data_IF_678949974644
#
_entry.id   IF_678949974644
#
_cell.length_a   1.000
_cell.length_b   1.000
_cell.length_c   1.000
_cell.angle_alpha   90.00
_cell.angle_beta   90.00
_cell.angle_gamma   90.00
#
_symmetry.space_group_name_H-M   'P 1'
#
loop_
_entity.id
_entity.type
_entity.pdbx_description
1 polymer ?
#
# COMPACT_ATOMS: atom_id res chain seq x y z
N UNK A 1 16.01 3.01 -40.58
CA UNK A 1 16.47 1.49 -40.34
C UNK A 1 17.36 1.86 -39.00
N UNK A 2 18.63 2.85 -39.18
CA UNK A 2 19.40 2.72 -37.94
C UNK A 2 19.13 3.36 -36.95
N UNK A 3 17.93 5.04 -37.55
CA UNK A 3 17.46 5.55 -35.78
C UNK A 3 16.57 3.95 -35.23
N UNK A 4 16.19 3.71 -35.91
CA UNK A 4 15.33 2.10 -34.88
C UNK A 4 16.43 1.57 -34.12
N UNK A 5 17.28 1.02 -34.45
CA UNK A 5 18.06 0.56 -33.96
C UNK A 5 18.91 1.14 -32.64
N UNK A 6 19.24 2.26 -33.11
CA UNK A 6 19.53 3.48 -32.03
C UNK A 6 18.65 3.87 -30.68
N UNK A 7 17.38 3.98 -31.07
CA UNK A 7 16.16 4.31 -30.27
C UNK A 7 16.02 2.94 -29.39
N UNK A 8 16.36 1.79 -30.17
CA UNK A 8 16.15 0.46 -28.85
C UNK A 8 17.33 0.00 -28.48
N UNK A 9 18.70 0.73 -28.80
CA UNK A 9 19.42 0.06 -27.63
C UNK A 9 19.62 1.43 -26.13
N UNK A 10 19.18 2.77 -26.99
CA UNK A 10 19.74 3.78 -25.76
C UNK A 10 17.83 3.10 -24.70
N UNK A 11 16.47 2.75 -25.14
CA UNK A 11 15.66 2.51 -24.75
C UNK A 11 16.12 0.96 -23.89
N UNK A 12 16.81 0.02 -23.98
CA UNK A 12 17.29 -1.20 -23.53
C UNK A 12 18.72 -0.94 -22.51
N UNK A 13 19.41 0.41 -22.69
CA UNK A 13 20.49 1.11 -21.78
C UNK A 13 19.70 2.04 -20.61
N UNK A 14 18.97 2.72 -21.19
CA UNK A 14 17.98 3.63 -19.94
C UNK A 14 16.92 2.41 -18.92
N UNK A 15 16.16 1.34 -19.48
CA UNK A 15 15.78 0.54 -18.31
C UNK A 15 16.98 0.10 -17.66
N UNK A 16 18.17 -0.32 -17.98
CA UNK A 16 19.42 -0.90 -17.48
C UNK A 16 20.07 -0.21 -16.05
N UNK A 17 20.07 1.20 -16.71
CA UNK A 17 20.77 2.13 -15.92
C UNK A 17 19.95 2.33 -14.86
N UNK A 18 18.35 2.28 -15.01
CA UNK A 18 17.24 2.89 -14.01
C UNK A 18 17.18 1.43 -12.84
N UNK A 19 17.69 0.29 -13.46
CA UNK A 19 17.60 -1.14 -12.76
C UNK A 19 18.67 -1.28 -11.34
N UNK A 20 19.87 -0.38 -12.26
CA UNK A 20 21.07 -0.33 -11.54
C UNK A 20 20.68 1.05 -10.54
N UNK A 21 20.34 2.23 -10.56
CA UNK A 21 20.39 3.19 -9.86
C UNK A 21 19.03 2.59 -8.66
N UNK A 22 18.31 1.75 -9.26
CA UNK A 22 17.37 1.57 -7.89
C UNK A 22 17.89 0.29 -7.01
N UNK A 23 18.54 -0.80 -7.61
CA UNK A 23 19.24 -1.27 -6.94
C UNK A 23 20.33 -0.73 -5.87
N UNK A 24 20.84 0.25 -6.40
CA UNK A 24 21.87 0.95 -5.64
C UNK A 24 21.17 1.60 -4.51
N UNK A 25 20.09 2.14 -4.72
CA UNK A 25 19.22 2.64 -3.58
C UNK A 25 18.48 2.43 -2.94
N UNK A 26 18.21 0.89 -3.34
CA UNK A 26 17.80 -0.31 -2.22
C UNK A 26 18.77 -0.87 -1.54
N UNK A 27 20.17 -1.15 -1.93
CA UNK A 27 21.25 -1.45 -0.90
C UNK A 27 21.63 -0.18 0.04
N UNK A 28 21.49 1.48 -0.44
CA UNK A 28 22.11 1.92 1.05
C UNK A 28 20.63 2.13 1.70
N UNK A 29 19.07 2.31 1.04
CA UNK A 29 17.77 2.39 2.18
C UNK A 29 18.33 1.02 3.27
N UNK A 30 18.48 -0.32 2.91
CA UNK A 30 18.32 -1.26 3.76
C UNK A 30 20.03 -1.18 5.02
N UNK A 31 20.95 -0.55 4.68
CA UNK A 31 22.05 -0.38 4.98
C UNK A 31 22.03 1.28 6.26
N UNK A 32 20.74 1.92 6.01
CA UNK A 32 20.88 3.43 7.17
C UNK A 32 20.08 2.85 8.07
N UNK A 33 18.94 1.83 8.37
CA UNK A 33 18.31 1.61 9.40
C UNK A 33 18.53 0.66 10.36
N UNK A 34 18.62 0.73 11.62
CA UNK A 34 18.60 -0.21 12.36
C UNK A 34 17.76 -1.22 13.04
N UNK A 35 17.91 -2.73 12.87
CA UNK A 35 17.69 -3.40 13.93
C UNK A 35 16.66 -4.19 14.65
N UNK A 36 15.11 -3.02 14.71
CA UNK A 36 14.45 -3.88 15.36
C UNK A 36 12.81 -3.77 14.54
N UNK A 37 12.91 -2.75 13.45
CA UNK A 37 11.66 -2.90 12.68
C UNK A 37 11.94 -3.75 11.18
N UNK A 38 13.14 -4.68 11.37
CA UNK A 38 13.78 -4.85 10.11
C UNK A 38 13.13 -6.19 9.13
N UNK A 39 12.89 -7.06 10.11
CA UNK A 39 12.71 -8.68 9.01
C UNK A 39 11.39 -8.79 8.37
N UNK A 40 10.54 -7.95 8.74
CA UNK A 40 9.15 -8.20 7.88
C UNK A 40 9.25 -6.89 6.46
N UNK A 41 10.43 -6.00 7.14
CA UNK A 41 10.37 -5.06 5.70
C UNK A 41 11.30 -5.39 4.79
N UNK A 42 12.13 -6.09 5.04
CA UNK A 42 13.28 -7.13 4.72
C UNK A 42 13.02 -8.29 3.85
N UNK A 43 11.90 -8.96 4.27
CA UNK A 43 11.29 -9.52 3.76
C UNK A 43 10.31 -9.69 2.70
N UNK A 44 9.58 -8.73 2.49
CA UNK A 44 8.66 -7.80 1.81
C UNK A 44 9.51 -7.24 0.51
N UNK A 45 10.39 -6.22 1.09
CA UNK A 45 11.15 -5.78 0.11
C UNK A 45 12.07 -7.30 -1.06
N UNK A 46 12.41 -8.31 -0.20
CA UNK A 46 12.73 -9.25 -0.62
C UNK A 46 12.54 -10.27 -1.73
N UNK A 47 10.78 -10.16 -1.48
CA UNK A 47 9.75 -10.66 -2.14
C UNK A 47 9.28 -9.92 -2.98
N UNK A 48 9.40 -8.60 -3.30
CA UNK A 48 8.78 -7.97 -3.97
C UNK A 48 10.16 -7.75 -5.14
N UNK A 49 11.19 -7.64 -4.65
CA UNK A 49 12.56 -7.40 -5.60
C UNK A 49 12.32 -8.69 -6.86
N UNK A 50 12.13 -10.09 -5.71
CA UNK A 50 12.46 -10.92 -6.93
C UNK A 50 11.24 -11.29 -7.45
N UNK A 51 10.11 -10.79 -7.13
CA UNK A 51 8.38 -10.72 -8.55
C UNK A 51 9.24 -9.88 -9.61
N UNK A 52 9.54 -8.10 -9.09
CA UNK A 52 9.73 -7.45 -10.40
C UNK A 52 10.56 -7.74 -10.85
N UNK A 53 11.77 -8.59 -10.61
CA UNK A 53 12.62 -8.95 -11.42
C UNK A 53 12.05 -9.78 -12.56
N UNK A 54 11.69 -10.57 -11.73
CA UNK A 54 10.50 -11.82 -12.70
C UNK A 54 10.07 -11.50 -13.75
N UNK A 55 8.63 -10.31 -13.23
CA UNK A 55 7.87 -9.66 -14.42
C UNK A 55 8.70 -8.73 -15.45
N UNK A 56 9.70 -7.60 -15.62
CA UNK A 56 10.27 -7.06 -15.67
C UNK A 56 11.43 -8.23 -16.62
N UNK A 57 12.20 -9.05 -16.64
CA UNK A 57 12.31 -10.04 -17.16
C UNK A 57 11.72 -10.54 -18.10
N UNK A 58 10.91 -11.09 -17.71
CA UNK A 58 9.10 -11.88 -18.94
C UNK A 58 8.99 -10.35 -19.42
N UNK A 59 9.18 -9.36 -19.16
CA UNK A 59 8.43 -8.69 -20.61
C UNK A 59 9.64 -8.23 -21.49
N UNK A 60 11.28 -8.67 -21.02
CA UNK A 60 12.36 -8.30 -21.56
C UNK A 60 11.91 -9.82 -22.70
N UNK A 61 11.81 -10.63 -22.44
CA UNK A 61 11.71 -12.12 -23.50
C UNK A 61 10.73 -11.84 -24.36
N UNK A 62 9.16 -10.99 -24.11
CA UNK A 62 8.17 -10.93 -24.84
C UNK A 62 8.82 -9.98 -25.77
N UNK A 63 9.34 -9.31 -25.78
CA UNK A 63 10.30 -8.07 -26.43
C UNK A 63 10.93 -8.70 -27.43
N UNK A 64 12.41 -9.31 -27.15
CA UNK A 64 13.03 -10.16 -28.15
C UNK A 64 12.34 -10.97 -28.75
N UNK A 65 11.38 -11.83 -28.85
CA UNK A 65 9.42 -12.70 -29.29
C UNK A 65 9.58 -11.47 -30.05
N UNK A 66 8.97 -10.02 -29.75
CA UNK A 66 8.61 -9.29 -30.79
C UNK A 66 9.31 -9.06 -31.97
N UNK A 67 10.84 -8.74 -31.39
CA UNK A 67 12.14 -8.98 -32.58
C UNK A 67 11.99 -9.76 -33.40
N UNK A 68 12.02 -11.04 -33.11
CA UNK A 68 11.98 -12.28 -33.88
C UNK A 68 10.71 -12.35 -34.90
N UNK A 69 9.70 -11.31 -34.50
CA UNK A 69 8.26 -11.79 -35.33
C UNK A 69 7.71 -10.68 -35.77
N UNK A 70 8.86 -9.76 -35.78
CA UNK A 70 8.52 -8.48 -36.86
C UNK A 70 8.62 -8.53 -37.91
N UNK A 71 9.74 -9.29 -38.72
CA UNK A 71 9.87 -9.74 -40.26
C UNK A 71 9.01 -10.52 -40.47
N UNK A 72 8.81 -12.05 -39.67
CA UNK A 72 8.28 -13.06 -40.32
C UNK A 72 6.67 -13.02 -40.07
N UNK A 73 6.37 -12.40 -38.65
CA UNK A 73 4.63 -12.48 -38.84
C UNK A 73 4.13 -10.66 -37.83
N UNK A 74 4.44 -9.66 -38.53
CA UNK A 74 4.57 -8.57 -37.97
C UNK A 74 2.57 -8.41 -37.02
N UNK A 75 1.98 -8.67 -37.57
CA UNK A 75 0.55 -8.82 -36.93
C UNK A 75 0.81 -9.65 -35.24
N UNK A 76 1.49 -10.56 -35.57
CA UNK A 76 1.56 -11.18 -33.90
C UNK A 76 2.73 -10.55 -33.26
N UNK A 77 3.70 -9.90 -34.18
CA UNK A 77 4.55 -8.95 -33.30
C UNK A 77 4.04 -7.60 -32.68
N UNK A 78 2.77 -7.05 -33.18
CA UNK A 78 1.62 -6.50 -33.04
C UNK A 78 1.41 -6.14 -31.82
N UNK A 79 0.83 -7.67 -31.50
CA UNK A 79 -0.01 -8.07 -30.69
C UNK A 79 0.99 -8.26 -29.28
N UNK A 80 1.88 -9.37 -29.44
CA UNK A 80 2.65 -9.55 -28.55
C UNK A 80 3.46 -8.18 -27.53
N UNK A 81 3.38 -7.22 -28.70
CA UNK A 81 4.29 -5.71 -28.16
C UNK A 81 2.58 -4.96 -27.05
N UNK A 82 1.83 -4.98 -28.01
CA UNK A 82 0.68 -4.69 -26.84
C UNK A 82 0.90 -5.42 -25.51
N UNK A 83 0.59 -6.48 -25.53
CA UNK A 83 0.84 -7.11 -24.50
C UNK A 83 1.94 -6.97 -23.34
N UNK A 84 2.45 -6.65 -23.83
CA UNK A 84 4.21 -6.78 -23.08
C UNK A 84 3.99 -5.29 -22.28
N UNK A 85 3.70 -4.16 -23.50
CA UNK A 85 3.26 -2.86 -22.91
C UNK A 85 2.04 -2.30 -21.66
N UNK A 86 1.30 -3.20 -22.00
CA UNK A 86 0.08 -3.53 -20.92
C UNK A 86 0.68 -4.37 -19.81
N UNK A 87 1.70 -5.19 -19.88
CA UNK A 87 1.95 -5.52 -18.26
C UNK A 87 3.31 -4.67 -17.95
N UNK A 88 3.83 -4.12 -18.76
CA UNK A 88 4.87 -3.53 -17.62
C UNK A 88 4.12 -2.21 -17.38
N UNK A 89 2.72 -1.78 -18.46
CA UNK A 89 1.71 -0.87 -17.04
C UNK A 89 1.64 -1.06 -15.39
N UNK A 90 1.58 -2.43 -16.26
CA UNK A 90 0.48 -3.03 -14.30
C UNK A 90 1.85 -2.81 -13.77
N UNK A 91 2.65 -3.78 -13.94
CA UNK A 91 3.93 -3.68 -13.07
C UNK A 91 4.64 -1.96 -12.76
N UNK A 92 4.70 -1.21 -13.47
CA UNK A 92 4.79 0.17 -13.29
C UNK A 92 3.71 0.85 -11.95
N UNK A 93 2.49 0.05 -12.30
CA UNK A 93 1.41 0.72 -11.27
C UNK A 93 1.69 0.12 -9.59
N UNK A 94 2.17 -1.28 -9.69
CA UNK A 94 2.64 -2.18 -8.74
C UNK A 94 3.53 -1.99 -7.95
N UNK A 95 4.77 -1.33 -9.19
CA UNK A 95 5.75 -0.73 -8.54
C UNK A 95 5.83 0.99 -7.56
N UNK A 96 5.24 1.51 -8.22
CA UNK A 96 4.42 2.37 -7.68
C UNK A 96 3.49 2.41 -6.30
N UNK A 97 2.84 1.48 -6.36
CA UNK A 97 1.98 1.31 -4.90
C UNK A 97 3.08 0.37 -3.71
N UNK A 98 4.02 -0.29 -4.24
CA UNK A 98 5.04 -0.65 -3.42
C UNK A 98 6.06 0.20 -2.61
N UNK A 99 6.30 0.93 -3.81
CA UNK A 99 7.37 2.12 -3.52
C UNK A 99 6.39 3.31 -2.48
N UNK A 100 5.23 3.25 -2.32
CA UNK A 100 4.29 3.86 -1.54
C UNK A 100 3.99 3.57 -0.16
N UNK A 101 4.23 2.36 -0.36
CA UNK A 101 4.25 1.23 1.09
C UNK A 101 5.63 1.42 1.91
N UNK A 102 6.31 1.52 0.87
CA UNK A 102 7.85 1.65 1.89
C UNK A 102 8.56 2.80 1.55
N UNK A 103 8.50 4.17 1.66
CA UNK A 103 8.86 5.25 1.29
C UNK A 103 8.79 5.36 2.98
N UNK A 104 10.42 5.96 3.41
CA UNK A 104 10.40 6.43 4.71
C UNK A 104 9.68 7.85 4.74
N UNK A 105 8.82 7.62 6.34
CA UNK A 105 7.61 8.40 6.39
C UNK A 105 7.80 9.73 7.18
N UNK A 106 9.22 10.37 6.34
CA UNK A 106 9.22 11.82 6.50
C UNK A 106 8.91 12.80 5.64
N UNK A 107 8.74 12.82 4.29
CA UNK A 107 7.99 13.48 3.28
C UNK A 107 6.79 14.49 3.48
N UNK A 108 6.70 15.44 3.17
CA UNK A 108 5.81 16.11 4.08
C UNK A 108 4.26 16.48 2.81
N UNK A 109 4.57 15.38 2.00
CA UNK A 109 3.73 15.75 0.25
C UNK A 109 2.65 14.49 0.69
N UNK A 110 1.94 13.27 1.42
CA UNK A 110 1.14 12.85 1.07
C UNK A 110 -0.50 12.73 1.20
N UNK A 111 -1.22 12.88 -0.03
CA UNK A 111 -2.78 12.90 0.21
C UNK A 111 -2.86 11.67 0.15
N UNK A 112 -3.42 11.66 1.46
CA UNK A 112 -4.50 10.41 2.33
C UNK A 112 -5.40 10.21 1.10
N UNK A 113 -6.32 10.79 0.54
CA UNK A 113 -7.17 10.53 0.09
C UNK A 113 -7.47 10.00 -1.56
N UNK A 114 -6.28 10.42 -2.20
CA UNK A 114 -5.72 9.47 -3.18
C UNK A 114 -5.03 8.62 -3.41
N UNK A 115 -4.51 8.83 -2.35
CA UNK A 115 -3.66 7.31 -2.03
C UNK A 115 -4.51 6.54 -1.50
N UNK A 116 -5.55 6.29 -0.60
CA UNK A 116 -6.48 5.42 -0.13
C UNK A 116 -7.29 4.72 -1.16
N UNK A 117 -8.32 5.90 -2.25
CA UNK A 117 -8.66 5.66 -3.35
C UNK A 117 -8.04 4.41 -4.17
N UNK A 118 -6.97 4.69 -4.77
CA UNK A 118 -5.93 4.15 -5.38
C UNK A 118 -5.74 2.26 -4.78
N UNK A 119 -5.45 3.09 -3.24
CA UNK A 119 -5.53 1.89 -2.84
C UNK A 119 -6.79 0.64 -3.01
N UNK A 120 -7.98 1.13 -2.88
CA UNK A 120 -9.33 0.76 -2.62
C UNK A 120 -9.45 -0.06 -4.09
N UNK A 121 -9.10 1.08 -4.73
CA UNK A 121 -9.14 0.09 -6.32
C UNK A 121 -8.40 -1.01 -6.25
N UNK A 122 -7.37 -1.22 -6.01
CA UNK A 122 -6.18 -2.00 -6.15
C UNK A 122 -6.73 -3.31 -4.99
N UNK A 123 -7.36 -3.49 -4.26
CA UNK A 123 -7.61 -4.33 -2.88
C UNK A 123 -9.01 -4.89 -3.58
N UNK A 124 -9.87 -3.92 -4.07
CA UNK A 124 -11.37 -4.69 -4.47
C UNK A 124 -11.33 -5.17 -5.96
N UNK A 125 -10.17 -5.21 -6.82
CA UNK A 125 -9.95 -6.07 -7.90
C UNK A 125 -9.22 -7.43 -7.85
N UNK A 126 -8.35 -7.34 -6.64
CA UNK A 126 -7.44 -8.01 -6.05
C UNK A 126 -8.56 -9.17 -5.31
N UNK A 127 -9.21 -8.87 -4.55
CA UNK A 127 -9.99 -9.49 -3.03
C UNK A 127 -11.20 -9.67 -4.23
N UNK A 128 -11.83 -8.90 -4.76
CA UNK A 128 -13.36 -9.06 -5.29
C UNK A 128 -14.15 -8.29 -4.30
N UNK A 129 -14.03 -7.97 -2.98
CA UNK A 129 -14.43 -7.08 -1.94
C UNK A 129 -14.99 -6.49 -2.28
N UNK A 130 -16.60 -5.62 -2.16
CA UNK A 130 -16.70 -4.40 -2.75
C UNK A 130 -16.74 -3.46 -1.47
N UNK A 131 -15.72 -2.22 -2.20
CA UNK A 131 -15.31 -1.61 -1.06
C UNK A 131 -15.89 -0.16 -1.48
N UNK A 132 -16.87 0.39 -0.48
CA UNK A 132 -17.57 1.92 0.05
C UNK A 132 -16.52 2.71 0.45
N UNK A 133 -15.84 3.66 -0.58
CA UNK A 133 -15.11 4.80 0.49
C UNK A 133 -15.96 5.89 0.52
N UNK A 134 -16.48 6.85 1.41
CA UNK A 134 -16.64 8.34 1.18
C UNK A 134 -15.90 9.04 2.58
N UNK A 135 -16.01 10.17 1.57
CA UNK A 135 -14.90 11.26 3.01
C UNK A 135 -15.89 12.49 2.75
N UNK A 136 -15.54 13.33 4.52
CA UNK A 136 -16.58 14.30 4.27
C UNK A 136 -15.34 15.39 4.88
N UNK A 137 -15.01 16.53 4.36
CA UNK A 137 -13.86 17.43 4.88
C UNK A 137 -12.82 17.75 3.84
N UNK A 138 -11.62 18.25 5.07
CA UNK A 138 -10.86 18.47 3.80
C UNK A 138 -9.38 18.06 4.70
N UNK A 139 -8.42 17.05 3.71
CA UNK A 139 -7.30 16.64 4.14
C UNK A 139 -5.98 17.50 4.39
N UNK A 140 -6.16 18.73 3.80
CA UNK A 140 -4.87 19.70 4.43
C UNK A 140 -4.93 20.40 5.63
N UNK A 141 -6.09 19.84 6.65
CA UNK A 141 -5.91 20.19 7.81
C UNK A 141 -5.31 18.94 8.48
N UNK A 142 -5.02 17.87 8.32
CA UNK A 142 -4.58 16.49 9.35
C UNK A 142 -2.54 16.67 8.50
N UNK A 143 -2.25 16.98 9.91
CA UNK A 143 -0.75 16.67 9.97
C UNK A 143 -0.50 15.15 9.69
N UNK A 144 0.84 15.56 8.39
CA UNK A 144 1.76 14.15 7.53
C UNK A 144 1.40 13.30 8.47
N UNK A 145 1.74 12.62 9.98
CA UNK A 145 2.58 11.91 10.95
C UNK A 145 0.76 11.23 10.62
N UNK A 146 -0.71 12.07 11.35
CA UNK A 146 -2.03 11.61 11.15
C UNK A 146 -2.06 11.06 9.81
N UNK A 147 -1.74 11.57 8.68
CA UNK A 147 -2.46 11.03 7.25
C UNK A 147 -1.56 9.60 7.43
N UNK A 148 -0.40 9.35 7.47
CA UNK A 148 0.81 8.01 7.68
C UNK A 148 -0.41 6.85 8.33
N UNK A 149 -0.26 7.60 9.95
CA UNK A 149 -0.89 6.41 10.68
C UNK A 149 -2.64 5.82 10.15
N UNK A 150 -3.42 6.70 9.91
CA UNK A 150 -4.81 6.06 9.43
C UNK A 150 -4.61 5.64 8.03
N UNK A 151 -3.56 5.91 7.15
CA UNK A 151 -3.77 4.73 5.96
C UNK A 151 -2.84 3.70 6.31
N UNK A 152 -2.17 3.54 7.60
CA UNK A 152 -1.71 2.00 7.98
C UNK A 152 -2.99 1.76 8.93
N UNK A 153 -3.45 2.30 9.65
CA UNK A 153 -4.47 1.65 10.64
C UNK A 153 -5.71 0.93 9.26
N UNK A 154 -5.94 2.06 8.47
CA UNK A 154 -7.12 1.38 6.79
C UNK A 154 -6.64 0.14 6.51
N UNK A 155 -5.26 -0.43 6.21
CA UNK A 155 -4.22 -1.04 6.03
C UNK A 155 -4.70 -2.56 6.05
N UNK A 156 -4.43 -2.41 7.75
CA UNK A 156 -4.63 -3.09 8.39
C UNK A 156 -6.00 -3.80 8.95
N UNK A 157 -6.93 -3.14 8.58
CA UNK A 157 -8.08 -3.32 8.86
C UNK A 157 -9.24 -4.00 7.24
N UNK A 158 -8.59 -3.71 6.47
CA UNK A 158 -8.64 -4.40 5.26
C UNK A 158 -7.79 -5.99 4.62
N UNK A 159 -6.67 -5.68 5.44
CA UNK A 159 -5.77 -7.28 5.70
C UNK A 159 -7.06 -7.86 6.50
N UNK A 160 -7.14 -7.64 7.63
CA UNK A 160 -8.05 -8.41 8.62
C UNK A 160 -9.08 -8.58 7.69
N UNK A 161 -10.01 -7.92 7.17
CA UNK A 161 -11.06 -8.56 6.16
C UNK A 161 -10.95 -9.41 5.29
N UNK A 162 -9.75 -9.14 4.45
CA UNK A 162 -9.26 -9.96 3.81
C UNK A 162 -9.21 -11.54 3.94
N UNK A 163 -8.40 -11.36 4.94
CA UNK A 163 -7.75 -12.70 5.47
C UNK A 163 -8.93 -13.96 6.53
N UNK A 164 -9.63 -12.93 7.17
CA UNK A 164 -10.66 -13.52 8.37
C UNK A 164 -12.25 -13.17 8.05
N UNK A 165 -12.64 -12.18 7.43
CA UNK A 165 -14.00 -11.89 7.43
C UNK A 165 -15.03 -12.49 6.91
N UNK A 166 -14.49 -13.28 5.67
CA UNK A 166 -15.12 -13.82 5.12
C UNK A 166 -16.01 -13.06 4.15
N UNK A 167 -16.06 -11.76 4.22
CA UNK A 167 -16.79 -10.53 3.93
C UNK A 167 -17.06 -10.49 2.45
N UNK A 168 -17.81 -10.08 1.98
CA UNK A 168 -18.38 -9.67 0.16
C UNK A 168 -18.31 -8.45 0.32
N UNK A 169 -18.25 -7.57 1.36
CA UNK A 169 -18.26 -5.67 1.24
C UNK A 169 -18.08 -5.14 2.95
N UNK A 170 -17.29 -4.45 2.40
CA UNK A 170 -16.37 -3.09 3.23
C UNK A 170 -16.79 -2.05 3.03
N UNK A 171 -17.05 -1.20 3.97
CA UNK A 171 -17.30 0.65 4.18
C UNK A 171 -16.09 1.11 4.87
N UNK A 172 -15.85 1.71 4.16
CA UNK A 172 -14.48 3.22 5.30
C UNK A 172 -15.40 4.42 5.15
N UNK A 173 -15.61 5.25 6.13
CA UNK A 173 -15.85 6.48 6.30
C UNK A 173 -14.76 7.30 6.89
N UNK A 174 -14.59 8.27 6.27
CA UNK A 174 -13.52 9.30 6.33
C UNK A 174 -14.12 10.15 7.06
N UNK A 175 -14.41 10.80 8.35
CA UNK A 175 -15.43 12.30 8.79
C UNK A 175 -14.12 13.17 9.42
N UNK A 176 -13.28 14.45 8.08
CA UNK A 176 -12.67 15.51 8.66
C UNK A 176 -13.79 16.23 9.34
N UNK A 177 -13.19 16.62 10.37
CA UNK A 177 -14.34 17.75 11.09
C UNK A 177 -12.68 18.93 11.59
N UNK A 178 -13.52 19.67 11.96
CA UNK A 178 -12.70 21.53 12.70
C UNK A 178 -11.83 21.01 13.72
N UNK A 179 -12.32 20.39 14.43
CA UNK A 179 -11.27 19.75 15.96
C UNK A 179 -11.72 18.13 16.02
N UNK A 180 -11.87 17.72 14.95
CA UNK A 180 -12.13 16.12 15.25
C UNK A 180 -11.94 15.23 13.75
N UNK A 181 -11.11 14.26 14.13
CA UNK A 181 -11.18 12.82 12.72
C UNK A 181 -11.89 11.77 13.45
N UNK A 182 -13.01 11.27 12.25
CA UNK A 182 -13.37 10.25 12.62
C UNK A 182 -13.52 9.29 11.64
N UNK A 183 -12.48 8.09 11.50
CA UNK A 183 -12.86 6.83 10.75
C UNK A 183 -13.48 5.79 11.32
N UNK A 184 -14.26 5.38 10.19
CA UNK A 184 -15.14 4.31 10.71
C UNK A 184 -15.01 3.41 9.42
N UNK A 185 -14.73 1.92 9.67
CA UNK A 185 -14.54 0.79 8.70
C UNK A 185 -15.37 -0.27 9.20
N UNK A 186 -16.23 -0.65 8.93
CA UNK A 186 -17.35 -1.87 8.88
C UNK A 186 -17.31 -2.40 7.71
N UNK A 187 -17.15 -4.02 8.35
CA UNK A 187 -17.59 -5.39 7.14
C UNK A 187 -18.67 -6.06 7.26
N UNK A 188 -19.35 -6.88 6.58
CA UNK A 188 -20.04 -7.45 6.90
C UNK A 188 -19.99 -9.21 6.93
N UNK A 189 -18.63 -9.21 7.64
CA UNK A 189 -18.12 -10.99 7.80
C UNK A 189 -18.70 -11.77 8.79
N UNK A 190 -18.13 -12.36 9.00
CA UNK A 190 -18.46 -13.67 9.87
C UNK A 190 -17.86 -13.12 11.08
N UNK A 191 -17.34 -11.87 11.58
CA UNK A 191 -17.04 -11.37 12.88
C UNK A 191 -16.15 -12.44 14.07
N UNK A 192 -15.94 -11.79 14.94
CA UNK A 192 -15.10 -13.05 16.03
C UNK A 192 -15.94 -12.02 17.72
N UNK A 193 -15.67 -13.27 18.76
CA UNK A 193 -15.62 -12.93 20.12
C UNK A 193 -14.53 -11.87 20.47
N UNK A 194 -15.03 -10.79 20.49
CA UNK A 194 -13.88 -10.03 21.22
C UNK A 194 -13.46 -9.98 22.70
N UNK A 195 -14.66 -10.49 23.29
CA UNK A 195 -13.65 -10.75 24.90
C UNK A 195 -12.76 -11.92 24.58
N UNK A 196 -13.51 -13.29 24.12
CA UNK A 196 -12.45 -14.23 23.88
C UNK A 196 -10.53 -13.59 23.25
N UNK A 197 -10.89 -12.57 22.48
CA UNK A 197 -9.91 -12.27 22.21
C UNK A 197 -8.85 -11.47 23.36
N UNK A 198 -9.94 -10.77 23.99
CA UNK A 198 -9.03 -9.71 25.18
C UNK A 198 -8.57 -10.67 26.21
N UNK A 199 -9.16 -11.74 26.26
CA UNK A 199 -8.51 -12.79 27.40
C UNK A 199 -7.45 -13.57 26.84
N UNK A 200 -6.65 -13.31 25.38
CA UNK A 200 -5.39 -14.53 24.95
C UNK A 200 -4.61 -13.50 24.37
N UNK A 201 -3.66 -12.91 24.81
CA UNK A 201 -2.30 -11.96 24.33
C UNK A 201 -2.14 -12.27 22.64
N UNK A 202 -1.79 -13.23 22.65
CA UNK A 202 -1.16 -14.02 21.44
C UNK A 202 -2.08 -13.73 20.15
N UNK A 203 -4.06 -13.78 20.32
CA UNK A 203 -4.94 -13.49 19.24
C UNK A 203 -4.76 -11.90 19.64
N UNK A 204 -4.60 -11.44 20.30
CA UNK A 204 -5.00 -9.84 20.37
C UNK A 204 -4.03 -9.32 19.24
N UNK A 205 -2.59 -9.97 19.24
CA UNK A 205 -1.36 -9.84 18.21
C UNK A 205 -1.72 -10.18 16.66
N UNK A 206 -2.35 -11.53 17.04
CA UNK A 206 -2.75 -12.02 14.98
C UNK A 206 -3.56 -11.18 14.65
N UNK A 207 -4.81 -11.03 14.98
CA UNK A 207 -6.07 -9.85 14.52
C UNK A 207 -5.04 -8.68 14.31
N UNK A 208 -3.89 -8.19 14.60
CA UNK A 208 -3.26 -6.55 14.10
C UNK A 208 -4.49 -5.61 15.03
N UNK A 209 -4.81 -6.03 15.86
CA UNK A 209 -5.83 -5.27 16.87
C UNK A 209 -5.03 -4.19 17.87
N UNK A 210 -4.23 -4.74 18.46
CA UNK A 210 -2.90 -4.18 18.87
C UNK A 210 -2.61 -2.99 18.42
N UNK A 211 -1.94 -3.46 17.27
CA UNK A 211 -1.30 -2.19 16.29
C UNK A 211 -2.10 -1.58 15.94
N UNK A 212 -3.61 -1.85 15.41
CA UNK A 212 -4.61 -0.20 15.56
C UNK A 212 -4.75 0.40 16.61
N UNK A 213 -4.65 0.08 17.35
CA UNK A 213 -4.82 0.76 18.84
C UNK A 213 -3.76 1.73 19.04
N UNK A 214 -2.42 0.87 18.98
CA UNK A 214 -1.57 1.58 19.54
C UNK A 214 -1.16 2.53 18.52
N UNK A 215 -1.07 2.60 17.08
CA UNK A 215 -1.13 3.41 16.36
C UNK A 215 -2.27 4.54 16.26
N UNK A 216 -3.41 4.20 16.79
CA UNK A 216 -4.62 5.03 17.47
C UNK A 216 -3.85 6.37 18.16
N UNK A 217 -3.17 5.95 19.24
CA UNK A 217 -2.61 6.37 20.40
C UNK A 217 -1.59 7.37 20.31
N UNK A 218 -0.99 6.97 19.29
CA UNK A 218 0.37 7.32 19.01
C UNK A 218 0.11 8.82 18.55
N UNK A 219 -1.23 8.99 17.43
CA UNK A 219 -1.88 10.14 17.36
C UNK A 219 -2.23 10.72 18.20
N UNK A 220 -2.50 10.46 19.54
CA UNK A 220 -3.37 11.01 20.39
C UNK A 220 -4.65 10.62 20.51
N UNK A 221 -5.22 9.84 20.02
CA UNK A 221 -6.49 9.35 19.51
C UNK A 221 -6.94 8.32 19.97
N UNK A 222 -8.11 7.71 20.29
CA UNK A 222 -9.05 6.71 20.70
C UNK A 222 -9.45 5.66 19.51
N UNK A 223 -9.13 4.49 19.89
CA UNK A 223 -9.79 3.52 18.79
C UNK A 223 -10.89 1.94 19.52
N UNK A 224 -11.62 2.10 19.03
CA UNK A 224 -12.57 1.11 19.22
C UNK A 224 -13.06 -0.18 18.25
N UNK A 225 -13.03 -1.34 18.85
CA UNK A 225 -13.24 -2.31 18.04
C UNK A 225 -14.37 -3.59 18.48
N UNK A 226 -15.55 -3.13 17.65
CA UNK A 226 -16.55 -4.03 18.13
C UNK A 226 -16.67 -5.10 16.98
N UNK A 227 -16.83 -6.27 17.66
CA UNK A 227 -16.80 -7.34 16.54
C UNK A 227 -18.11 -8.25 17.45
N UNK A 228 -19.00 -9.29 16.65
CA UNK A 228 -19.84 -10.48 16.96
C UNK A 228 -19.39 -11.74 15.97
N UNK A 229 -19.89 -12.72 16.35
CA UNK A 229 -19.64 -13.68 15.25
C UNK A 229 -21.35 -13.78 14.90
N UNK A 230 -21.06 -13.85 13.70
CA UNK A 230 -22.44 -13.71 12.28
C UNK A 230 -22.91 -11.97 12.09
N UNK A 231 -22.07 -11.15 12.91
CA UNK A 231 -22.21 -9.65 13.01
C UNK A 231 -21.43 -8.48 11.95
N UNK A 232 -19.89 -9.67 11.46
CA UNK A 232 -18.96 -8.99 11.09
C UNK A 232 -18.03 -8.25 12.04
N UNK A 233 -17.00 -6.98 11.90
CA UNK A 233 -16.53 -6.27 12.66
C UNK A 233 -16.87 -4.55 12.00
N UNK A 234 -16.64 -3.89 13.08
CA UNK A 234 -16.56 -2.34 13.20
C UNK A 234 -14.98 -1.56 13.90
N UNK A 235 -14.79 -1.02 13.01
CA UNK A 235 -13.38 -0.03 13.90
C UNK A 235 -13.96 1.05 13.56
N UNK A 236 -13.42 2.09 14.78
CA UNK A 236 -13.91 3.61 14.87
C UNK A 236 -12.50 3.97 15.37
N UNK A 237 -12.12 4.83 14.73
CA UNK A 237 -10.77 5.68 15.52
C UNK A 237 -11.47 7.14 15.30
N UNK A 238 -10.81 7.43 16.78
CA UNK A 238 -11.36 9.29 16.71
C UNK A 238 -10.13 9.61 17.25
N UNK A 239 -9.54 10.64 16.59
CA UNK A 239 -8.37 11.83 16.22
C UNK A 239 -8.67 13.08 16.79
N UNK A 240 -8.70 13.49 17.90
CA UNK A 240 -8.45 14.80 17.95
C UNK A 240 -7.53 15.84 17.37
N UNK A 241 -8.16 17.06 16.67
CA UNK A 241 -7.22 17.91 15.75
C UNK A 241 -6.57 19.24 16.50
N UNK A 242 -7.47 19.12 17.87
CA UNK A 242 -7.07 20.02 18.70
C UNK A 242 -5.53 20.52 19.11
N UNK A 243 -4.87 21.01 19.31
CA UNK A 243 -3.60 21.55 19.73
C UNK A 243 -2.47 21.04 19.13
N UNK A 244 -1.73 21.81 18.39
CA UNK A 244 -0.42 21.57 17.85
C UNK A 244 0.81 20.50 18.76
N UNK A 245 1.37 19.95 17.48
CA UNK A 245 2.49 18.94 18.09
C UNK A 245 3.19 20.15 18.92
N UNK A 246 3.25 20.04 19.74
CA UNK A 246 4.33 20.71 20.85
C UNK A 246 5.95 20.29 20.09
N UNK A 247 6.74 20.50 19.24
CA UNK A 247 7.76 20.01 18.36
C UNK A 247 8.50 20.81 19.74
N UNK A 248 9.24 19.37 20.56
CA UNK A 248 10.28 19.42 21.34
C UNK A 248 11.25 20.00 20.89
N UNK A 249 11.15 21.18 20.53
CA UNK A 249 12.94 21.46 20.35
C UNK A 249 13.93 21.37 21.20
N UNK A 250 14.41 20.31 21.17
CA UNK A 250 15.71 19.99 22.22
C UNK A 250 16.44 20.40 21.83
N UNK A 251 16.87 21.97 22.28
CA UNK A 251 18.35 22.39 22.23
C UNK A 251 17.99 22.52 23.96
N UNK A 252 19.19 21.40 23.93
CA UNK A 252 20.45 21.65 25.09
C UNK A 252 21.70 21.04 24.92
#
# INVERSE_FOLDING_TARGET
>A
MWELIEARIRATAEIEKTLNKYQSLYRLYVKETGAAVTDERTRIACEIHDGFVQILAGVNFKLDLCQQLIRKNPRASLATLKESKAQLKLAIQEARQVIFNLRPLHYDKMDLIPGLTNYFASYQTQTHIVTKFTVTGDEQILFPRTKIFLFRIIQEALSNVEKHAKADRVSIKLDIGADRLQVTITDNGVGFDMEAVLRDPEKWDHFGIKGILERTRLVGGEGHVESKPGKGTKIIVDVPLGNKEEIGNGED
#
